data_IF_943825612494
#
_entry.id   IF_943825612494
#
_cell.length_a   1.000
_cell.length_b   1.000
_cell.length_c   1.000
_cell.angle_alpha   90.00
_cell.angle_beta   90.00
_cell.angle_gamma   90.00
#
_symmetry.space_group_name_H-M   'P 1'
#
loop_
_entity.id
_entity.type
_entity.pdbx_description
1 polymer ?
#
# COMPACT_ATOMS: atom_id res chain seq x y z
N UNK A 1 24.62 41.60 60.99
CA UNK A 1 24.73 39.93 60.42
C UNK A 1 23.63 39.69 59.57
N UNK A 2 23.37 39.97 58.15
CA UNK A 2 23.39 39.10 57.44
C UNK A 2 21.80 38.74 56.92
N UNK A 3 21.55 39.35 55.80
CA UNK A 3 20.60 39.19 55.08
C UNK A 3 20.65 37.84 54.03
N UNK A 4 19.66 37.20 53.51
CA UNK A 4 19.45 36.28 52.85
C UNK A 4 17.64 35.98 52.82
N UNK A 5 17.59 36.53 51.43
CA UNK A 5 16.46 36.18 50.75
C UNK A 5 16.25 34.27 50.90
N UNK A 6 14.69 33.87 50.94
CA UNK A 6 14.19 32.89 50.19
C UNK A 6 12.87 33.39 49.86
N UNK A 7 12.64 32.81 48.58
CA UNK A 7 11.38 33.17 47.88
C UNK A 7 10.38 31.53 47.84
N UNK A 8 9.57 31.43 49.20
CA UNK A 8 8.45 30.42 48.55
C UNK A 8 7.54 30.28 47.68
N UNK A 9 7.91 30.69 46.55
CA UNK A 9 6.55 30.73 46.03
C UNK A 9 6.12 29.37 45.74
N UNK A 10 5.01 29.35 46.33
CA UNK A 10 4.14 28.32 46.44
C UNK A 10 3.17 27.73 45.32
N UNK A 11 4.29 28.04 43.99
CA UNK A 11 3.20 27.56 43.02
C UNK A 11 2.50 25.86 42.54
N UNK A 12 1.99 25.60 44.06
CA UNK A 12 0.46 24.27 44.18
C UNK A 12 0.31 24.45 43.06
N UNK A 13 0.33 23.52 42.00
CA UNK A 13 -0.15 22.53 41.09
C UNK A 13 -2.03 22.83 40.45
N UNK A 14 -2.38 23.70 39.76
CA UNK A 14 -3.45 23.55 39.55
C UNK A 14 -3.69 22.19 39.52
N UNK A 15 -4.64 21.64 39.59
CA UNK A 15 -5.09 19.87 39.80
C UNK A 15 -5.88 19.98 38.07
N UNK A 16 -5.20 19.25 37.11
CA UNK A 16 -6.03 19.23 36.06
C UNK A 16 -7.17 17.75 36.39
N UNK A 17 -8.26 18.70 36.14
CA UNK A 17 -9.78 17.90 36.23
C UNK A 17 -10.10 16.68 35.52
N UNK A 18 -9.58 16.77 33.88
CA UNK A 18 -10.11 16.28 33.03
C UNK A 18 -8.71 15.90 31.86
N UNK A 19 -8.43 15.03 31.16
CA UNK A 19 -7.39 14.75 30.22
C UNK A 19 -8.09 15.02 29.12
N UNK A 20 -7.68 15.37 27.90
CA UNK A 20 -8.15 15.76 26.73
C UNK A 20 -7.14 15.08 25.76
N UNK A 21 -7.55 14.26 25.27
CA UNK A 21 -7.03 13.32 24.41
C UNK A 21 -7.54 13.13 22.79
N UNK A 22 -6.60 13.63 22.16
CA UNK A 22 -7.26 13.04 20.12
C UNK A 22 -6.94 11.45 19.76
N UNK A 23 -7.68 11.29 18.96
CA UNK A 23 -8.16 9.93 18.49
C UNK A 23 -7.67 9.83 17.03
N UNK A 24 -7.25 9.52 16.33
CA UNK A 24 -6.74 9.90 14.85
C UNK A 24 -7.59 8.39 14.43
N UNK A 25 -8.46 8.19 13.40
CA UNK A 25 -9.05 7.21 12.79
C UNK A 25 -8.30 6.89 11.46
N UNK A 26 -7.85 5.75 11.52
CA UNK A 26 -6.64 5.50 10.20
C UNK A 26 -7.25 5.27 8.96
N UNK A 27 -7.11 5.02 8.24
CA UNK A 27 -7.80 4.53 6.49
C UNK A 27 -6.37 3.64 6.40
N UNK A 28 -7.03 2.83 5.86
CA UNK A 28 -6.59 1.35 5.02
C UNK A 28 -5.37 1.56 4.05
N UNK A 29 -4.99 2.73 3.39
CA UNK A 29 -4.29 2.92 2.54
C UNK A 29 -4.60 4.24 2.07
N UNK A 30 -3.08 5.12 1.64
CA UNK A 30 -2.93 6.02 1.46
C UNK A 30 -1.91 6.16 0.40
N UNK A 31 -2.26 7.11 -0.89
CA UNK A 31 -1.67 6.43 -2.27
C UNK A 31 -0.60 8.16 -2.50
N UNK A 32 0.12 8.22 -3.01
CA UNK A 32 0.84 9.38 -2.81
C UNK A 32 0.17 10.53 -4.35
N UNK A 33 -0.15 11.61 -3.98
CA UNK A 33 -0.55 12.68 -4.92
C UNK A 33 -1.98 12.33 -5.15
N UNK A 34 -3.12 11.61 -4.42
CA UNK A 34 -3.98 12.17 -3.99
C UNK A 34 -4.92 12.67 -2.45
N UNK A 35 -5.82 13.36 -2.48
CA UNK A 35 -5.97 14.26 -1.31
C UNK A 35 -7.39 13.22 -0.48
N UNK A 36 -6.71 13.61 1.14
CA UNK A 36 -7.62 12.59 1.78
C UNK A 36 -8.04 13.20 3.18
N UNK A 37 -8.23 13.02 3.63
CA UNK A 37 -9.16 13.68 5.10
C UNK A 37 -9.58 13.05 6.00
N UNK A 38 -8.14 13.24 7.11
CA UNK A 38 -7.69 12.37 8.40
C UNK A 38 -8.38 13.20 9.30
N UNK A 39 -9.17 11.90 9.70
CA UNK A 39 -10.83 12.11 10.26
C UNK A 39 -10.28 11.82 12.34
N UNK A 40 -10.20 12.47 13.35
CA UNK A 40 -10.37 12.17 14.63
C UNK A 40 -11.21 12.71 15.26
N UNK A 41 -11.35 11.98 16.60
CA UNK A 41 -12.48 12.38 17.80
C UNK A 41 -11.76 13.06 19.16
N UNK A 42 -11.96 14.10 19.85
CA UNK A 42 -10.95 14.23 21.06
C UNK A 42 -12.23 14.16 22.03
N UNK A 43 -11.62 13.66 23.19
CA UNK A 43 -11.87 13.01 23.99
C UNK A 43 -12.42 13.29 25.68
N UNK A 44 -13.10 13.93 26.52
CA UNK A 44 -12.07 14.32 27.80
C UNK A 44 -12.82 13.13 28.63
N UNK A 45 -12.28 12.65 29.39
CA UNK A 45 -12.37 11.50 29.89
C UNK A 45 -13.42 10.29 29.53
N UNK A 46 -13.21 10.25 28.16
CA UNK A 46 -13.87 9.01 27.30
C UNK A 46 -14.75 10.00 26.60
N UNK A 47 -15.46 11.10 26.54
CA UNK A 47 -16.69 12.01 26.41
C UNK A 47 -16.26 12.65 24.95
N UNK A 48 -16.51 12.49 24.00
CA UNK A 48 -16.56 13.39 22.51
C UNK A 48 -16.85 14.97 23.32
N UNK A 49 -16.14 15.65 22.80
CA UNK A 49 -15.80 16.94 22.99
C UNK A 49 -15.56 18.00 22.09
N UNK A 50 -16.33 19.12 22.16
CA UNK A 50 -16.42 20.02 20.71
C UNK A 50 -15.39 21.21 21.25
N UNK A 51 -15.41 22.35 20.14
CA UNK A 51 -14.93 23.52 20.24
C UNK A 51 -13.26 23.25 20.73
N UNK A 52 -12.69 22.02 20.94
CA UNK A 52 -11.24 21.97 21.34
C UNK A 52 -10.39 22.24 20.19
N UNK A 53 -9.27 23.19 20.09
CA UNK A 53 -8.07 23.46 19.50
C UNK A 53 -6.98 22.11 19.48
N UNK A 54 -7.18 21.53 18.22
CA UNK A 54 -6.10 20.53 17.73
C UNK A 54 -4.78 21.11 16.59
N UNK A 55 -3.95 20.77 17.23
CA UNK A 55 -2.78 20.81 16.62
C UNK A 55 -2.65 19.40 15.48
N UNK A 56 -2.35 19.77 14.28
CA UNK A 56 -1.95 18.42 13.40
C UNK A 56 -1.00 18.61 12.62
N UNK A 57 0.12 17.89 13.12
CA UNK A 57 1.49 18.28 12.66
C UNK A 57 1.61 16.55 12.11
N UNK A 58 2.24 17.06 10.20
CA UNK A 58 2.81 15.68 9.64
C UNK A 58 4.04 15.93 8.86
N UNK A 59 5.08 14.81 9.47
CA UNK A 59 6.00 14.64 9.66
C UNK A 59 6.43 13.73 8.52
N UNK A 60 6.96 14.26 6.75
CA UNK A 60 7.16 13.81 5.93
C UNK A 60 8.15 12.62 5.99
N UNK A 61 8.48 11.49 4.81
CA UNK A 61 9.40 11.15 5.48
C UNK A 61 10.83 11.65 4.81
N UNK A 62 10.36 13.00 3.95
CA UNK A 62 11.73 13.89 3.16
C UNK A 62 12.49 14.26 3.95
N UNK A 63 11.62 14.58 5.54
CA UNK A 63 12.41 14.97 6.98
C UNK A 63 11.74 16.29 6.71
N UNK A 64 10.78 16.52 6.05
CA UNK A 64 9.84 18.01 6.09
C UNK A 64 8.80 17.99 6.99
N UNK A 65 8.20 19.16 7.42
CA UNK A 65 7.27 18.78 8.66
C UNK A 65 5.88 20.08 7.88
N UNK A 66 4.87 19.69 8.25
CA UNK A 66 3.73 20.80 8.26
C UNK A 66 2.86 20.75 9.54
N UNK A 67 1.99 21.68 10.04
CA UNK A 67 1.38 21.93 11.16
C UNK A 67 0.00 22.75 10.41
N UNK A 68 -1.25 22.22 11.08
CA UNK A 68 -1.93 23.16 11.16
C UNK A 68 -3.19 22.84 12.15
N UNK A 69 -3.88 23.83 12.38
CA UNK A 69 -4.71 23.44 13.46
C UNK A 69 -6.33 23.93 12.87
N UNK A 70 -6.93 22.88 13.69
CA UNK A 70 -8.38 22.77 13.73
C UNK A 70 -8.86 23.12 14.81
N UNK A 71 -10.85 23.11 15.00
CA UNK A 71 -11.50 22.76 16.19
C UNK A 71 -12.06 21.46 15.83
N UNK A 72 -12.37 21.02 16.93
CA UNK A 72 -13.53 20.41 17.25
C UNK A 72 -15.11 20.08 16.83
N UNK A 73 -15.86 19.59 16.01
CA UNK A 73 -17.21 20.12 16.09
C UNK A 73 -18.24 19.95 16.85
N UNK A 74 -19.29 19.86 17.18
CA UNK A 74 -20.54 19.88 18.24
C UNK A 74 -20.61 17.81 18.26
N UNK A 75 -19.95 17.02 17.93
CA UNK A 75 -19.96 15.49 17.93
C UNK A 75 -18.63 15.50 18.39
N UNK A 76 -17.61 16.32 18.76
CA UNK A 76 -15.96 16.25 19.19
C UNK A 76 -15.60 15.73 18.38
N UNK A 77 -15.20 15.53 16.89
CA UNK A 77 -14.76 15.32 15.88
C UNK A 77 -13.82 16.29 14.59
N UNK A 78 -12.36 15.89 14.79
CA UNK A 78 -12.06 17.11 13.71
C UNK A 78 -11.40 16.62 12.73
N UNK A 79 -11.25 17.22 11.62
CA UNK A 79 -11.04 16.56 10.16
C UNK A 79 -9.91 17.73 9.66
N UNK A 80 -8.91 17.24 8.56
CA UNK A 80 -7.75 18.25 8.35
C UNK A 80 -7.42 17.43 6.91
N UNK A 81 -7.41 18.04 5.62
CA UNK A 81 -6.75 17.55 4.77
C UNK A 81 -5.44 17.26 4.54
N UNK A 82 -4.79 16.23 4.07
CA UNK A 82 -3.75 15.51 4.04
C UNK A 82 -3.67 15.10 2.49
N UNK A 83 -2.72 15.38 1.85
CA UNK A 83 -2.23 15.27 0.24
C UNK A 83 -0.76 15.13 0.27
N UNK A 84 -0.31 13.67 0.49
CA UNK A 84 1.21 13.07 0.41
C UNK A 84 1.82 13.29 -0.92
N UNK A 85 2.55 14.04 -1.07
CA UNK A 85 3.39 14.19 -2.32
C UNK A 85 4.33 12.84 -2.77
N UNK A 86 5.13 12.37 -1.96
CA UNK A 86 5.65 11.18 -2.17
C UNK A 86 5.73 9.96 -1.35
N UNK A 87 6.18 8.96 -1.86
CA UNK A 87 5.84 7.68 -0.52
C UNK A 87 6.41 7.42 -0.12
N UNK A 88 6.32 6.63 1.04
CA UNK A 88 7.34 6.88 2.37
C UNK A 88 5.97 6.83 3.50
N UNK A 89 6.73 6.50 4.93
CA UNK A 89 5.74 6.42 6.21
C UNK A 89 5.95 7.65 6.76
N UNK A 90 4.95 8.15 6.70
CA UNK A 90 4.44 9.46 7.12
C UNK A 90 3.57 9.00 9.00
N UNK A 91 4.59 10.09 9.71
CA UNK A 91 3.94 10.47 11.15
C UNK A 91 2.98 11.71 11.17
N UNK A 92 2.07 10.98 11.49
CA UNK A 92 0.33 12.10 12.19
C UNK A 92 0.82 12.07 13.58
N UNK A 93 0.67 12.95 14.22
CA UNK A 93 0.85 13.84 15.34
C UNK A 93 -0.68 14.63 15.44
N UNK A 94 -1.36 14.32 16.19
CA UNK A 94 -2.47 14.93 16.75
C UNK A 94 -2.47 15.52 18.54
N UNK A 95 -2.48 17.06 18.23
CA UNK A 95 -2.14 17.66 19.67
C UNK A 95 -3.39 18.02 20.10
N UNK A 96 -4.03 17.99 21.55
CA UNK A 96 -5.17 18.48 21.87
C UNK A 96 -4.82 19.70 22.85
N UNK A 97 -5.09 21.10 22.17
CA UNK A 97 -4.30 22.13 23.26
C UNK A 97 -6.04 22.52 24.46
N UNK A 98 -6.20 21.54 24.55
CA UNK A 98 -7.61 21.75 25.45
C UNK A 98 -8.75 22.99 25.23
N UNK A 99 -9.60 22.83 25.50
CA UNK A 99 -10.60 24.03 25.29
C UNK A 99 -10.47 25.37 26.10
N UNK A 100 -10.54 26.06 25.44
CA UNK A 100 -10.11 27.66 25.73
C UNK A 100 -10.23 27.91 26.97
N UNK A 101 -11.64 27.60 27.28
CA UNK A 101 -11.85 27.95 28.89
C UNK A 101 -11.48 27.07 29.76
N UNK A 102 -10.95 25.68 29.64
CA UNK A 102 -10.54 24.73 30.49
C UNK A 102 -9.21 24.61 30.61
N UNK A 103 -8.60 25.66 29.93
CA UNK A 103 -7.00 25.68 29.74
C UNK A 103 -6.01 25.40 31.22
N UNK A 104 -6.45 25.83 32.03
CA UNK A 104 -6.11 26.39 33.13
C UNK A 104 -6.00 24.78 34.24
N UNK A 105 -7.13 23.89 33.74
CA UNK A 105 -7.42 22.82 34.51
C UNK A 105 -7.78 21.22 34.00
N UNK A 106 -7.01 21.58 32.67
CA UNK A 106 -6.78 20.45 31.75
C UNK A 106 -5.10 20.02 30.90
N UNK A 107 -5.09 18.63 30.93
CA UNK A 107 -4.05 18.32 30.77
C UNK A 107 -4.12 18.02 29.28
N UNK A 108 -3.43 18.85 28.22
CA UNK A 108 -3.43 17.93 26.89
C UNK A 108 -2.18 17.37 26.81
N UNK A 109 -3.11 16.33 25.72
CA UNK A 109 -2.20 14.80 25.30
C UNK A 109 -2.05 14.76 23.83
N UNK A 110 -1.14 13.94 23.32
CA UNK A 110 -0.81 14.25 21.72
C UNK A 110 -0.67 12.36 21.26
N UNK A 111 -1.76 11.68 20.08
CA UNK A 111 -1.59 11.28 19.72
C UNK A 111 -0.70 10.70 18.19
N UNK A 112 0.09 10.10 17.97
CA UNK A 112 0.87 9.71 17.16
C UNK A 112 0.45 8.33 16.22
N UNK A 113 0.57 8.45 14.71
CA UNK A 113 -0.30 7.69 13.96
C UNK A 113 0.95 7.55 12.99
N UNK A 114 1.79 6.17 12.86
CA UNK A 114 2.93 6.24 11.57
C UNK A 114 1.61 5.50 10.15
N UNK A 115 1.85 6.33 8.97
CA UNK A 115 0.98 5.65 8.16
C UNK A 115 1.96 4.97 6.70
N UNK A 116 1.62 4.66 6.05
CA UNK A 116 2.31 3.92 5.05
C UNK A 116 1.68 4.88 3.81
N UNK A 117 2.07 5.67 3.03
CA UNK A 117 1.98 6.22 1.54
C UNK A 117 2.30 5.22 0.53
N UNK A 118 1.78 4.92 -0.10
CA UNK A 118 2.08 4.01 -1.74
C UNK A 118 2.31 4.64 -2.65
N UNK A 119 3.45 4.39 -3.67
CA UNK A 119 3.05 4.87 -4.86
C UNK A 119 2.59 3.69 -5.73
N UNK A 120 1.59 4.33 -6.60
CA UNK A 120 1.02 3.50 -7.30
C UNK A 120 1.26 3.43 -8.54
N UNK A 121 1.44 2.57 -9.30
CA UNK A 121 1.97 2.35 -11.04
C UNK A 121 0.78 1.26 -11.57
N UNK A 122 0.54 1.50 -12.39
CA UNK A 122 -0.67 0.68 -13.55
C UNK A 122 -0.33 0.31 -14.73
N UNK A 123 0.15 -0.82 -14.83
CA UNK A 123 0.90 -1.61 -15.90
C UNK A 123 -0.16 -1.80 -16.73
N UNK A 124 -0.11 -1.13 -17.87
CA UNK A 124 -1.39 -1.68 -19.35
C UNK A 124 -0.65 -2.36 -19.90
N UNK A 125 0.60 -2.75 -20.33
CA UNK A 125 1.54 -3.86 -20.93
C UNK A 125 2.69 -4.60 -20.23
N UNK A 126 2.49 -5.89 -20.47
CA UNK A 126 3.47 -7.01 -20.46
C UNK A 126 4.01 -7.37 -21.82
N UNK A 127 5.54 -8.01 -21.61
CA UNK A 127 6.03 -8.11 -22.40
C UNK A 127 7.05 -9.85 -22.06
N UNK A 128 6.62 -11.00 -23.13
CA UNK A 128 7.11 -12.03 -22.71
C UNK A 128 8.48 -12.27 -22.91
N UNK A 129 9.67 -12.62 -21.86
CA UNK A 129 10.68 -12.82 -21.86
C UNK A 129 11.26 -13.09 -23.54
N UNK A 130 11.87 -12.87 -23.96
CA UNK A 130 12.23 -13.63 -25.20
C UNK A 130 11.36 -13.89 -26.43
N UNK A 131 10.24 -13.09 -26.07
CA UNK A 131 9.53 -13.95 -27.32
C UNK A 131 8.79 -12.57 -28.12
N UNK A 132 9.17 -10.69 -27.51
CA UNK A 132 9.16 -9.63 -28.32
C UNK A 132 7.94 -9.80 -28.63
N UNK A 133 6.67 -10.53 -27.77
CA UNK A 133 5.22 -10.29 -27.86
C UNK A 133 5.01 -9.96 -26.54
N UNK A 134 3.92 -8.58 -26.91
CA UNK A 134 3.34 -7.89 -25.23
C UNK A 134 2.10 -8.27 -25.44
N UNK A 135 1.05 -8.10 -24.20
CA UNK A 135 -0.07 -8.17 -24.09
C UNK A 135 -0.46 -6.51 -23.12
N UNK A 136 -1.28 -6.21 -24.17
CA UNK A 136 -1.96 -5.02 -22.90
C UNK A 136 -2.94 -5.90 -22.09
N UNK A 137 -2.96 -4.89 -20.67
CA UNK A 137 -3.50 -5.41 -19.62
C UNK A 137 -4.72 -4.36 -19.33
N UNK A 138 -5.70 -5.24 -18.48
CA UNK A 138 -6.87 -3.59 -18.01
C UNK A 138 -6.30 -4.26 -16.70
N UNK A 139 -6.34 -3.42 -15.50
CA UNK A 139 -6.44 -3.53 -13.88
C UNK A 139 -4.71 -4.12 -13.49
N UNK A 140 -3.83 -4.50 -14.24
CA UNK A 140 -2.72 -4.71 -13.64
C UNK A 140 -2.30 -3.31 -12.41
N UNK A 141 -1.85 -3.28 -11.42
CA UNK A 141 -1.62 -2.35 -10.59
C UNK A 141 -0.54 -2.83 -9.62
N UNK A 142 0.64 -2.32 -9.36
CA UNK A 142 1.51 -2.14 -8.02
C UNK A 142 1.69 -0.92 -7.33
N UNK A 143 1.34 -1.34 -6.01
CA UNK A 143 0.82 -0.34 -4.99
C UNK A 143 2.46 -0.58 -4.07
N UNK A 144 3.19 0.29 -3.97
CA UNK A 144 4.57 0.16 -3.60
C UNK A 144 5.20 1.24 -2.02
N UNK A 145 5.63 0.75 -1.25
CA UNK A 145 6.21 1.68 -0.28
C UNK A 145 7.92 1.47 0.29
N UNK A 146 8.43 2.32 0.27
CA UNK A 146 9.95 2.23 0.20
C UNK A 146 11.05 1.32 -0.62
N UNK A 147 10.24 1.29 -2.12
CA UNK A 147 11.04 0.28 -3.26
C UNK A 147 10.25 1.43 -4.33
N UNK A 148 10.99 1.43 -5.32
CA UNK A 148 10.53 1.90 -6.44
C UNK A 148 10.80 0.51 -7.84
N UNK A 149 9.98 0.72 -8.71
CA UNK A 149 9.53 0.12 -10.14
C UNK A 149 10.82 0.05 -10.96
N UNK A 150 11.35 -0.71 -11.28
CA UNK A 150 12.32 -0.53 -12.71
C UNK A 150 10.95 -0.74 -13.96
N UNK A 151 11.17 0.08 -14.87
CA UNK A 151 10.20 -0.29 -15.92
C UNK A 151 9.80 -1.14 -16.35
N UNK A 152 10.49 -2.44 -15.96
CA UNK A 152 10.51 -3.63 -16.81
C UNK A 152 9.74 -4.68 -16.12
N UNK A 153 8.45 -4.49 -16.05
CA UNK A 153 7.88 -5.56 -15.44
C UNK A 153 7.60 -6.46 -16.54
N UNK A 154 7.50 -7.67 -16.64
CA UNK A 154 7.57 -8.65 -17.59
C UNK A 154 7.38 -10.27 -17.23
N UNK A 155 6.69 -11.24 -18.58
CA UNK A 155 6.14 -12.40 -18.41
C UNK A 155 7.06 -13.64 -18.50
N UNK A 156 7.62 -14.36 -17.83
CA UNK A 156 8.39 -15.89 -17.97
C UNK A 156 6.90 -17.36 -18.15
N UNK A 157 7.22 -16.88 -19.29
CA UNK A 157 6.01 -18.07 -19.85
C UNK A 157 6.70 -19.02 -19.30
N UNK A 158 8.12 -19.58 -19.22
CA UNK A 158 8.59 -20.61 -19.50
C UNK A 158 8.82 -21.38 -17.85
N UNK A 159 8.42 -20.13 -16.84
CA UNK A 159 8.51 -20.23 -15.33
C UNK A 159 6.93 -20.05 -14.94
N UNK A 160 6.25 -19.84 -16.01
CA UNK A 160 4.79 -19.27 -15.40
C UNK A 160 4.77 -17.98 -14.12
N UNK A 161 5.92 -17.06 -14.36
CA UNK A 161 5.66 -15.87 -13.39
C UNK A 161 5.57 -14.73 -14.02
N UNK A 162 5.13 -14.08 -13.20
CA UNK A 162 4.69 -11.96 -12.93
C UNK A 162 6.73 -12.15 -12.53
N UNK A 163 7.48 -11.61 -13.26
CA UNK A 163 8.84 -10.70 -12.86
C UNK A 163 8.56 -9.44 -12.93
N UNK A 164 8.69 -9.33 -11.42
CA UNK A 164 8.98 -7.54 -10.86
C UNK A 164 10.22 -7.18 -10.59
N UNK A 165 10.60 -6.58 -11.30
CA UNK A 165 11.84 -5.76 -10.46
C UNK A 165 11.85 -4.58 -10.18
N UNK A 166 12.99 -4.35 -9.10
CA UNK A 166 12.17 -3.45 -7.45
C UNK A 166 13.99 -2.69 -7.94
N UNK A 167 13.78 -1.72 -7.47
CA UNK A 167 15.14 -0.46 -7.20
C UNK A 167 15.02 0.09 -6.08
N UNK A 168 15.95 0.76 -5.53
CA UNK A 168 15.92 1.44 -4.15
C UNK A 168 15.16 0.71 -2.98
N UNK A 169 15.15 -0.42 -2.95
CA UNK A 169 14.38 -1.18 -1.47
C UNK A 169 15.36 -0.70 -0.70
N UNK A 170 13.98 -0.10 0.37
CA UNK A 170 14.50 -0.22 2.21
C UNK A 170 14.19 -1.33 2.69
N UNK A 171 15.09 -1.32 4.35
CA UNK A 171 14.54 -2.01 4.75
C UNK A 171 12.73 -2.42 5.41
N UNK A 172 11.87 -1.22 4.96
CA UNK A 172 10.37 -1.78 5.56
C UNK A 172 9.77 -1.56 4.16
N UNK A 173 10.24 -2.38 2.78
CA UNK A 173 9.47 -2.06 1.59
C UNK A 173 8.43 -2.89 1.73
N UNK A 174 7.32 -2.52 0.88
CA UNK A 174 5.98 -3.14 1.36
C UNK A 174 5.33 -3.31 -0.27
N UNK A 175 4.87 -3.95 -0.77
CA UNK A 175 4.36 -4.25 -2.16
C UNK A 175 2.81 -5.16 -2.10
N UNK A 176 2.04 -3.91 -2.39
CA UNK A 176 0.40 -4.44 -2.48
C UNK A 176 0.35 -4.74 -4.48
N UNK A 177 0.22 -5.90 -4.93
CA UNK A 177 -0.08 -6.09 -6.11
C UNK A 177 -1.41 -6.64 -6.53
N UNK A 178 -2.52 -5.82 -7.31
CA UNK A 178 -3.72 -6.01 -7.55
C UNK A 178 -3.72 -6.68 -9.13
N UNK A 179 -3.68 -7.93 -8.68
CA UNK A 179 -3.38 -9.08 -9.77
C UNK A 179 -4.70 -9.42 -11.02
N UNK A 180 -4.77 -9.08 -11.78
CA UNK A 180 -5.81 -10.03 -12.63
C UNK A 180 -5.85 -11.57 -13.08
N UNK A 181 -6.76 -12.75 -12.55
CA UNK A 181 -6.73 -14.26 -12.36
C UNK A 181 -6.47 -14.48 -14.07
N UNK A 182 -6.89 -13.67 -15.08
CA UNK A 182 -6.71 -14.08 -16.67
C UNK A 182 -4.79 -14.08 -16.83
N UNK A 183 -4.27 -12.80 -16.26
CA UNK A 183 -2.96 -12.91 -16.58
C UNK A 183 -1.91 -13.98 -15.56
N UNK A 184 -1.98 -14.01 -14.05
CA UNK A 184 -1.60 -15.07 -13.66
C UNK A 184 -2.69 -15.53 -12.33
N UNK A 185 -2.55 -16.35 -12.15
CA UNK A 185 -3.10 -17.39 -10.67
C UNK A 185 -2.98 -18.42 -10.58
N UNK A 186 -3.61 -18.80 -9.25
CA UNK A 186 -3.57 -20.30 -8.86
C UNK A 186 -4.85 -20.74 -8.24
N UNK A 187 -4.90 -22.42 -8.12
CA UNK A 187 -6.13 -22.69 -7.56
C UNK A 187 -6.59 -22.32 -6.41
N UNK A 188 -5.56 -22.75 -5.70
CA UNK A 188 -5.23 -22.59 -3.98
C UNK A 188 -4.28 -21.12 -3.46
N UNK A 189 -3.04 -20.63 -3.86
CA UNK A 189 -2.62 -19.73 -3.64
C UNK A 189 -1.26 -19.98 -4.62
N UNK A 190 -1.04 -18.27 -4.85
CA UNK A 190 0.45 -17.71 -5.90
C UNK A 190 1.61 -18.28 -4.80
N UNK A 191 2.91 -18.75 -5.51
CA UNK A 191 3.79 -18.44 -4.67
C UNK A 191 4.84 -17.02 -5.19
N UNK A 192 5.09 -16.87 -4.06
CA UNK A 192 6.12 -15.64 -4.11
C UNK A 192 7.63 -15.77 -3.64
N UNK A 193 8.32 -15.39 -4.33
CA UNK A 193 10.19 -15.80 -4.36
C UNK A 193 10.42 -13.85 -4.58
N UNK A 194 11.12 -13.53 -3.76
CA UNK A 194 12.07 -12.34 -3.80
C UNK A 194 13.58 -13.15 -3.66
N UNK A 195 14.23 -12.48 -5.19
CA UNK A 195 15.91 -12.80 -5.20
C UNK A 195 15.87 -14.55 -5.04
N UNK A 196 15.02 -15.43 -5.48
CA UNK A 196 15.34 -17.26 -5.76
C UNK A 196 14.62 -17.31 -3.93
N UNK A 197 14.38 -16.67 -3.60
CA UNK A 197 13.90 -17.47 -2.08
C UNK A 197 12.61 -17.19 -1.55
N UNK A 198 11.74 -17.70 -1.93
CA UNK A 198 10.39 -17.85 -1.30
C UNK A 198 10.06 -17.39 -0.37
N UNK A 199 9.22 -16.08 -0.04
CA UNK A 199 9.04 -15.38 1.28
C UNK A 199 6.88 -15.79 1.16
N UNK A 200 7.40 -15.33 2.68
CA UNK A 200 5.50 -15.30 3.19
C UNK A 200 4.69 -13.78 2.54
N UNK A 201 4.03 -14.07 2.46
CA UNK A 201 2.44 -12.86 1.67
C UNK A 201 1.42 -13.24 2.32
N UNK A 202 0.55 -12.12 2.10
CA UNK A 202 -0.82 -12.22 2.80
C UNK A 202 -1.27 -12.24 0.72
N UNK A 203 -2.39 -13.40 1.04
CA UNK A 203 -3.26 -12.86 -0.23
C UNK A 203 -4.63 -12.94 0.20
N UNK A 204 -5.31 -12.54 -0.92
CA UNK A 204 -6.86 -12.55 -0.75
C UNK A 204 -7.71 -12.34 -2.00
N UNK A 205 -8.72 -13.08 -2.06
CA UNK A 205 -10.07 -12.49 -3.45
C UNK A 205 -10.30 -11.15 -3.21
N UNK A 206 -10.53 -10.53 -3.78
CA UNK A 206 -10.84 -9.26 -4.34
C UNK A 206 -12.61 -9.42 -4.78
N UNK A 207 -12.17 -10.17 -5.58
CA UNK A 207 -13.19 -10.92 -6.77
C UNK A 207 -13.13 -11.90 -7.29
N UNK A 208 -13.74 -12.66 -8.44
CA UNK A 208 -13.80 -13.67 -9.27
C UNK A 208 -12.68 -13.96 -9.62
N UNK A 209 -12.30 -11.89 -10.73
CA UNK A 209 -11.15 -12.34 -11.56
C UNK A 209 -10.40 -11.62 -10.82
N UNK A 210 -10.20 -10.86 -9.81
CA UNK A 210 -8.62 -10.18 -9.41
C UNK A 210 -8.28 -10.66 -7.83
N UNK A 211 -7.40 -10.90 -7.86
CA UNK A 211 -6.88 -11.56 -6.30
C UNK A 211 -5.08 -9.94 -5.97
N UNK A 212 -5.46 -9.57 -4.47
CA UNK A 212 -4.76 -9.10 -3.90
C UNK A 212 -3.36 -9.61 -3.22
N UNK A 213 -2.32 -9.34 -3.65
CA UNK A 213 -0.99 -9.76 -2.79
C UNK A 213 -0.53 -8.42 -2.61
N UNK A 214 -0.22 -9.67 -1.05
CA UNK A 214 0.47 -8.27 0.11
C UNK A 214 1.91 -8.97 0.24
N UNK A 215 3.37 -8.07 0.06
CA UNK A 215 4.54 -8.87 0.32
C UNK A 215 5.36 -7.28 0.82
N UNK A 216 5.87 -8.19 1.93
CA UNK A 216 7.11 -7.22 2.38
C UNK A 216 8.05 -7.64 2.32
N UNK A 217 8.84 -6.89 2.05
CA UNK A 217 10.46 -7.14 1.17
C UNK A 217 11.34 -6.30 2.67
N UNK A 218 12.55 -7.38 3.05
CA UNK A 218 12.97 -7.17 3.85
C UNK A 218 14.90 -6.79 3.27
N UNK A 219 14.92 -7.87 2.03
CA UNK A 219 16.31 -7.30 1.36
C UNK A 219 16.10 -6.14 0.53
N UNK A 220 16.94 -5.03 1.07
CA UNK A 220 17.94 -3.90 0.51
C UNK A 220 18.40 -3.67 -0.87
N UNK A 221 17.98 -3.01 -1.62
CA UNK A 221 19.08 -2.79 -2.66
C UNK A 221 17.92 -3.00 -4.21
N UNK A 222 18.39 -3.60 -4.62
CA UNK A 222 17.63 -4.05 -6.03
C UNK A 222 17.26 -5.34 -6.01
N UNK A 223 15.86 -5.76 -6.02
CA UNK A 223 15.58 -7.32 -5.71
C UNK A 223 14.49 -7.61 -6.80
N UNK A 224 14.67 -8.65 -7.12
CA UNK A 224 13.38 -9.41 -8.25
C UNK A 224 12.52 -9.87 -7.41
N UNK A 225 11.14 -9.56 -7.33
CA UNK A 225 10.16 -10.32 -7.09
C UNK A 225 9.46 -11.05 -8.35
N UNK A 226 9.05 -12.39 -8.14
CA UNK A 226 8.95 -13.32 -9.04
C UNK A 226 7.32 -13.87 -8.21
N UNK A 227 6.56 -13.56 -9.09
CA UNK A 227 4.80 -13.96 -8.76
C UNK A 227 4.83 -15.32 -9.78
N UNK A 228 4.57 -16.34 -9.20
CA UNK A 228 4.44 -17.99 -9.71
C UNK A 228 3.43 -18.29 -9.64
N UNK A 229 2.61 -18.95 -10.65
CA UNK A 229 1.19 -19.24 -10.84
C UNK A 229 0.72 -20.13 -11.57
N UNK A 230 -0.41 -21.04 -11.55
CA UNK A 230 -0.58 -22.44 -12.38
C UNK A 230 -0.33 -22.15 -13.53
N UNK A 231 -0.95 -20.92 -14.17
CA UNK A 231 -1.14 -20.44 -15.62
C UNK A 231 -0.24 -19.11 -15.47
N UNK A 232 0.05 -18.74 -16.66
CA UNK A 232 0.53 -17.41 -16.60
C UNK A 232 0.04 -17.00 -18.19
N UNK A 233 -0.62 -16.43 -18.42
CA UNK A 233 -1.20 -16.32 -19.96
C UNK A 233 -0.21 -15.86 -21.22
N UNK A 234 -0.52 -16.71 -22.10
CA UNK A 234 -0.57 -16.40 -23.55
C UNK A 234 -2.64 -16.96 -23.80
N UNK A 235 -3.37 -16.19 -23.83
CA UNK A 235 -4.17 -16.55 -24.74
C UNK A 235 -3.82 -15.59 -26.22
N UNK A 236 -3.01 -17.08 -26.88
CA UNK A 236 -3.42 -16.62 -28.80
C UNK A 236 -4.81 -16.80 -28.82
N UNK A 237 -5.07 -15.93 -29.71
CA UNK A 237 -6.04 -15.70 -30.27
C UNK A 237 -7.20 -16.97 -30.32
N UNK A 238 -7.97 -17.78 -30.29
CA UNK A 238 -8.52 -18.73 -30.35
C UNK A 238 -8.94 -19.16 -31.71
N UNK A 239 -8.56 -18.15 -32.76
CA UNK A 239 -8.17 -18.35 -34.47
C UNK A 239 -6.87 -18.96 -34.69
N UNK A 240 -5.93 -18.71 -34.04
CA UNK A 240 -4.48 -19.04 -33.72
C UNK A 240 -4.40 -21.02 -33.59
N UNK A 241 -5.07 -21.01 -32.39
CA UNK A 241 -5.18 -21.99 -31.45
C UNK A 241 -5.75 -23.26 -32.84
N UNK A 242 -7.40 -22.57 -33.79
CA UNK A 242 -8.14 -23.51 -34.67
C UNK A 242 -7.18 -23.45 -35.57
N UNK A 243 -6.50 -22.68 -36.31
CA UNK A 243 -5.33 -22.87 -37.11
C UNK A 243 -4.56 -24.05 -37.47
N UNK A 244 -4.01 -23.80 -35.85
CA UNK A 244 -2.98 -25.21 -35.27
C UNK A 244 -4.04 -26.33 -35.26
N UNK A 245 -5.44 -26.23 -34.91
CA UNK A 245 -5.82 -28.12 -34.55
C UNK A 245 -6.37 -28.49 -36.36
N UNK A 246 -6.58 -27.74 -37.06
CA UNK A 246 -7.37 -27.67 -38.08
C UNK A 246 -5.94 -28.31 -39.45
N UNK A 247 -4.63 -27.61 -39.19
CA UNK A 247 -3.69 -27.87 -39.54
C UNK A 247 -2.82 -29.77 -39.24
N UNK A 248 -3.13 -29.65 -38.15
CA UNK A 248 -2.84 -31.03 -37.30
C UNK A 248 -4.11 -32.06 -38.02
N UNK A 249 -4.95 -31.70 -37.71
CA UNK A 249 -6.18 -32.81 -38.77
C UNK A 249 -5.91 -33.02 -39.92
N UNK A 250 -5.27 -31.88 -40.89
CA UNK A 250 -4.79 -32.16 -42.25
C UNK A 250 -3.59 -33.06 -42.55
N UNK A 251 -2.82 -33.12 -41.62
CA UNK A 251 -1.34 -33.93 -41.20
C UNK A 251 -2.18 -35.10 -41.00
N UNK A 252 -2.79 -35.40 -39.55
CA UNK A 252 -3.12 -36.96 -39.64
C UNK A 252 -4.22 -37.76 -40.71
N UNK A 253 -4.77 -36.65 -41.42
CA UNK A 253 -5.29 -37.75 -42.28
C UNK A 253 -4.71 -37.87 -43.56
N UNK A 254 -4.14 -37.04 -43.87
CA UNK A 254 -3.01 -37.35 -45.17
C UNK A 254 -2.02 -38.34 -44.98
N UNK A 255 -1.51 -38.74 -43.32
CA UNK A 255 -0.75 -39.86 -43.44
C UNK A 255 -1.31 -41.05 -43.35
N UNK A 256 -2.79 -41.07 -42.50
CA UNK A 256 -3.26 -41.79 -42.50
C UNK A 256 -3.81 -42.82 -43.98
N UNK A 257 -3.87 -41.83 -45.09
CA UNK A 257 -4.31 -42.17 -46.45
C UNK A 257 -2.78 -42.89 -47.18
N UNK A 258 -1.62 -42.40 -46.79
CA UNK A 258 -0.46 -42.63 -47.28
C UNK A 258 -0.09 -44.30 -46.91
N UNK A 259 -0.77 -44.39 -45.44
CA UNK A 259 -0.83 -45.63 -45.11
C UNK A 259 -1.32 -46.68 -45.71
N UNK A 260 -2.41 -46.41 -46.29
CA UNK A 260 -3.96 -46.75 -47.20
C UNK A 260 -3.28 -47.41 -48.26
N UNK A 261 -3.04 -46.51 -49.40
CA UNK A 261 -2.36 -46.33 -50.61
C UNK A 261 -0.94 -47.18 -50.92
N UNK A 262 -0.90 -47.90 -49.73
CA UNK A 262 0.43 -48.69 -50.05
C UNK A 262 -0.45 -50.28 -49.21
N UNK A 263 -1.19 -50.74 -50.00
CA UNK A 263 -1.50 -52.06 -49.44
C UNK A 263 -1.95 -52.52 -51.06
#
# INVERSE_FOLDING_TARGET
>A
MINTDDDGSNSNNAYATHTSLPVIEPMEQYIAGRVYDINGLILYNGEPTSDVLVEVKIDSPDGSSTKEYVRSRDDGRFTMTFKPNAQGYYTITATSHCRDVHRSICTYQSTMLEVAVYEEKSIDRLCVVGGGECINLDNLTIAMVDARLSEDVMIDSSKRALMIRLMDVGDRAHIILTLPSNIIDAPDRLSVVVDGKAVEHREHLASSDVRIVEIPIYDGGSVVVEIIGTYVIPEFPIAIALVLAVSMLVLLTLHRLQLIGYN
#
